data_IF_888868080649
#
_entry.id   IF_888868080649
#
_cell.length_a   1.000
_cell.length_b   1.000
_cell.length_c   1.000
_cell.angle_alpha   90.00
_cell.angle_beta   90.00
_cell.angle_gamma   90.00
#
_symmetry.space_group_name_H-M   'P 1'
#
loop_
_entity.id
_entity.type
_entity.pdbx_description
1 polymer ?
#
# COMPACT_ATOMS: atom_id res chain seq x y z
N UNK A 1 -6.47 -25.31 9.17
CA UNK A 1 -7.01 -24.47 9.89
C UNK A 1 -6.75 -24.42 11.65
N UNK A 2 -6.99 -25.62 12.17
CA UNK A 2 -6.23 -25.03 13.51
C UNK A 2 -4.83 -25.06 14.08
N UNK A 3 -3.96 -25.64 13.00
CA UNK A 3 -2.42 -25.69 12.91
C UNK A 3 -2.15 -23.92 12.59
N UNK A 4 -2.76 -23.72 11.44
CA UNK A 4 -2.07 -22.65 11.43
C UNK A 4 -2.95 -20.92 12.41
N UNK A 5 -4.23 -20.95 12.84
CA UNK A 5 -4.58 -20.59 13.70
C UNK A 5 -3.96 -20.81 14.96
N UNK A 6 -3.36 -21.75 15.79
CA UNK A 6 -2.24 -22.41 16.44
C UNK A 6 -1.05 -21.29 16.26
N UNK A 7 -0.44 -21.80 15.48
CA UNK A 7 0.63 -21.12 14.86
C UNK A 7 0.82 -19.16 15.18
N UNK A 8 -0.34 -18.97 14.39
CA UNK A 8 -0.36 -17.71 15.13
C UNK A 8 -0.55 -16.76 16.03
N UNK A 9 -1.38 -18.11 16.73
CA UNK A 9 -1.70 -17.72 18.54
C UNK A 9 -0.23 -17.73 18.92
N UNK A 10 0.62 -18.81 18.85
CA UNK A 10 1.74 -19.37 19.63
C UNK A 10 2.99 -18.50 19.13
N UNK A 11 2.67 -17.47 17.98
CA UNK A 11 3.55 -15.88 17.52
C UNK A 11 3.33 -14.66 18.73
N UNK A 12 2.02 -14.74 18.92
CA UNK A 12 0.89 -13.54 19.67
C UNK A 12 1.40 -13.75 20.92
N UNK A 13 1.83 -14.71 21.37
CA UNK A 13 2.15 -14.86 23.43
C UNK A 13 3.25 -14.67 23.53
N UNK A 14 3.96 -13.70 25.01
CA UNK A 14 2.59 -13.55 26.01
C UNK A 14 3.13 -12.23 26.50
N UNK A 15 1.60 -11.61 26.65
CA UNK A 15 1.48 -11.39 28.30
C UNK A 15 -0.04 -10.64 28.04
N UNK A 16 -0.71 -11.29 28.85
CA UNK A 16 -2.10 -11.21 29.03
C UNK A 16 -3.32 -11.70 27.93
N UNK A 17 -3.88 -13.16 28.72
CA UNK A 17 -5.00 -13.55 27.43
C UNK A 17 -5.61 -12.43 27.31
N UNK A 18 -5.96 -12.49 26.22
CA UNK A 18 -6.91 -11.19 25.28
C UNK A 18 -6.97 -11.40 23.66
N UNK A 19 -7.11 -12.58 23.25
CA UNK A 19 -8.15 -12.53 21.65
C UNK A 19 -6.78 -12.28 20.87
N UNK A 20 -7.41 -13.01 19.62
CA UNK A 20 -6.82 -12.45 18.35
C UNK A 20 -6.88 -11.52 18.27
N UNK A 21 -5.42 -10.35 17.47
CA UNK A 21 -5.17 -9.18 17.43
C UNK A 21 -6.82 -8.77 16.61
N UNK A 22 -7.39 -7.88 16.78
CA UNK A 22 -8.37 -6.85 16.37
C UNK A 22 -8.53 -7.07 15.08
N UNK A 23 -8.17 -7.13 14.15
CA UNK A 23 -8.02 -7.07 12.96
C UNK A 23 -8.46 -8.51 12.04
N UNK A 24 -8.62 -9.68 12.75
CA UNK A 24 -9.04 -10.73 12.63
C UNK A 24 -10.77 -10.50 12.97
N UNK A 25 -11.22 -9.46 13.39
CA UNK A 25 -12.82 -8.99 13.45
C UNK A 25 -12.65 -9.02 12.21
N UNK A 26 -13.65 -9.40 11.00
CA UNK A 26 -13.79 -8.90 9.35
C UNK A 26 -14.64 -7.07 9.49
N UNK A 27 -14.00 -6.60 10.36
CA UNK A 27 -14.74 -4.89 10.38
C UNK A 27 -13.86 -3.89 10.64
N UNK A 28 -12.65 -4.13 11.17
CA UNK A 28 -11.64 -3.25 11.22
C UNK A 28 -11.55 -2.49 10.18
N UNK A 29 -11.46 -1.67 10.14
CA UNK A 29 -11.14 0.08 8.94
C UNK A 29 -9.98 0.02 8.60
N UNK A 30 -9.30 0.24 7.27
CA UNK A 30 -8.22 1.05 6.90
C UNK A 30 -8.35 2.48 7.73
N UNK A 31 -7.16 2.37 8.55
CA UNK A 31 -6.87 4.06 9.29
C UNK A 31 -6.58 5.23 8.15
N UNK A 32 -7.28 6.32 8.60
CA UNK A 32 -7.49 7.32 7.63
C UNK A 32 -6.21 7.70 7.47
N UNK A 33 -4.89 7.23 7.30
CA UNK A 33 -4.07 7.52 6.64
C UNK A 33 -2.81 7.19 5.14
N UNK A 34 -3.41 8.22 4.33
CA UNK A 34 -2.64 7.97 2.71
C UNK A 34 -0.94 8.53 3.18
N UNK A 35 -0.22 7.48 2.58
CA UNK A 35 1.27 7.66 2.62
C UNK A 35 2.04 7.44 1.44
N UNK A 36 2.95 8.09 1.33
CA UNK A 36 4.40 7.43 0.00
C UNK A 36 5.52 7.54 0.66
N UNK A 37 5.96 7.35 -0.08
CA UNK A 37 8.02 7.30 -0.18
C UNK A 37 8.72 7.62 -1.29
N UNK A 38 9.09 8.64 -1.19
CA UNK A 38 10.30 8.85 -2.12
C UNK A 38 11.28 9.91 -1.26
N UNK A 39 12.57 10.02 -2.40
CA UNK A 39 13.75 10.45 -1.91
C UNK A 39 13.77 11.94 -1.74
N UNK A 40 12.88 12.38 -3.04
CA UNK A 40 12.63 13.75 -2.88
C UNK A 40 10.92 14.24 -2.75
N UNK A 41 10.42 15.57 -1.52
CA UNK A 41 9.35 15.62 -1.57
C UNK A 41 8.41 16.09 -2.89
N UNK A 42 6.88 15.54 -2.88
CA UNK A 42 6.34 15.95 -3.78
C UNK A 42 6.17 17.39 -4.37
N UNK A 43 5.83 17.51 -5.37
CA UNK A 43 5.47 19.06 -5.76
C UNK A 43 4.21 19.14 -5.13
N UNK A 44 3.81 20.62 -5.01
CA UNK A 44 2.86 20.83 -4.41
C UNK A 44 1.56 20.46 -4.66
N UNK A 45 1.96 20.65 -6.34
CA UNK A 45 0.42 20.59 -7.12
C UNK A 45 -0.06 19.58 -6.99
N UNK A 46 0.85 18.24 -7.33
CA UNK A 46 0.61 16.72 -6.92
C UNK A 46 -0.23 16.06 -4.98
N UNK A 47 0.46 17.34 -4.38
CA UNK A 47 0.13 17.23 -2.85
C UNK A 47 -1.11 17.50 -2.43
N UNK A 48 -1.32 19.00 -3.65
CA UNK A 48 -3.17 19.38 -3.72
C UNK A 48 -3.82 18.48 -4.31
N UNK A 49 -3.64 18.00 -5.12
CA UNK A 49 -4.75 16.83 -6.19
C UNK A 49 -4.96 15.88 -5.40
N UNK A 50 -3.91 15.41 -4.53
CA UNK A 50 -4.22 13.70 -3.48
C UNK A 50 -5.23 14.49 -2.74
N UNK A 51 -4.94 15.93 -2.03
CA UNK A 51 -6.16 16.55 -0.86
C UNK A 51 -7.58 16.81 -1.39
N UNK A 52 -7.91 16.94 -2.65
CA UNK A 52 -9.04 17.23 -3.20
C UNK A 52 -9.88 15.90 -3.06
N UNK A 53 -9.17 14.64 -3.09
CA UNK A 53 -9.79 13.56 -2.67
C UNK A 53 -9.18 12.83 -1.48
N UNK A 54 -9.03 13.72 -0.55
CA UNK A 54 -8.80 13.10 0.91
C UNK A 54 -9.91 13.79 1.86
N UNK A 55 -11.17 12.91 2.14
CA UNK A 55 -12.34 13.19 3.22
C UNK A 55 -11.53 13.56 4.40
N UNK A 56 -12.02 14.63 5.22
CA UNK A 56 -12.01 14.86 6.56
C UNK A 56 -12.11 13.19 7.35
N UNK A 57 -11.47 12.87 7.44
CA UNK A 57 -10.12 13.04 8.72
C UNK A 57 -8.71 12.43 8.02
N UNK A 58 -8.41 12.07 6.89
CA UNK A 58 -7.93 11.44 6.14
C UNK A 58 -6.27 12.74 6.25
N UNK A 59 -4.85 12.02 6.63
CA UNK A 59 -4.05 13.01 6.51
C UNK A 59 -3.10 12.06 5.35
N UNK A 60 -2.60 13.24 5.18
CA UNK A 60 -1.12 12.99 3.73
C UNK A 60 0.39 13.05 4.77
N UNK A 61 0.45 11.90 4.63
CA UNK A 61 2.51 11.69 4.80
C UNK A 61 3.38 11.24 3.87
N UNK A 62 4.28 11.69 3.29
CA UNK A 62 5.62 11.14 2.67
C UNK A 62 6.73 11.07 3.64
N UNK A 63 7.11 10.04 3.26
CA UNK A 63 8.97 9.97 4.34
C UNK A 63 10.10 9.52 2.82
N UNK A 64 10.71 9.94 3.14
CA UNK A 64 12.14 9.77 2.82
C UNK A 64 12.87 8.82 3.08
N UNK A 65 14.19 8.81 3.31
CA UNK A 65 14.91 7.66 3.64
C UNK A 65 15.53 8.03 5.25
N UNK A 66 15.05 9.43 5.43
CA UNK A 66 15.55 9.39 6.90
C UNK A 66 14.72 9.47 7.78
N UNK A 67 13.18 9.98 7.31
CA UNK A 67 12.53 9.66 8.03
C UNK A 67 11.75 8.45 7.83
N UNK A 68 12.09 7.25 6.92
CA UNK A 68 12.04 6.01 7.46
C UNK A 68 12.75 4.91 8.34
N UNK A 69 14.09 5.47 8.56
CA UNK A 69 14.81 5.59 9.42
C UNK A 69 14.14 5.67 11.14
N UNK A 70 13.74 7.29 10.92
CA UNK A 70 13.34 7.46 12.54
C UNK A 70 12.35 7.01 12.70
N UNK A 71 10.96 6.57 11.47
CA UNK A 71 9.84 6.01 12.07
C UNK A 71 10.10 4.53 12.35
N UNK A 72 11.19 3.66 11.92
CA UNK A 72 11.52 2.15 12.46
C UNK A 72 11.87 2.45 13.65
N UNK A 73 13.01 3.40 13.49
CA UNK A 73 13.69 3.35 15.01
C UNK A 73 12.83 3.68 16.49
N UNK A 74 11.93 4.11 16.32
CA UNK A 74 10.68 4.70 16.65
C UNK A 74 9.33 3.47 17.21
N UNK A 75 9.00 2.52 16.46
CA UNK A 75 7.84 1.92 16.76
C UNK A 75 8.77 0.17 16.05
N UNK A 76 9.93 -0.19 17.52
CA UNK A 76 10.56 -1.56 17.14
C UNK A 76 9.43 -2.49 17.33
N UNK A 77 9.90 -3.51 16.55
CA UNK A 77 9.13 -5.09 16.56
C UNK A 77 9.72 -6.01 17.15
N UNK A 78 9.77 -6.56 18.00
CA UNK A 78 10.19 -7.59 18.51
C UNK A 78 10.77 -8.94 17.83
N UNK A 79 9.75 -9.32 17.14
CA UNK A 79 9.63 -10.50 15.90
C UNK A 79 10.85 -9.97 14.40
N UNK A 80 10.96 -8.63 14.73
CA UNK A 80 12.27 -7.95 13.61
C UNK A 80 12.57 -7.50 14.33
N UNK A 81 13.78 -7.63 14.79
CA UNK A 81 15.02 -6.61 16.05
C UNK A 81 15.51 -5.74 14.87
N UNK A 82 16.13 -6.29 13.77
CA UNK A 82 16.91 -5.83 13.33
C UNK A 82 16.46 -5.25 11.47
N UNK A 83 15.10 -4.77 11.47
CA UNK A 83 14.48 -4.68 10.53
C UNK A 83 15.15 -3.26 9.63
N UNK A 84 15.70 -2.46 10.21
CA UNK A 84 16.22 -1.38 9.69
C UNK A 84 17.51 -1.46 9.20
N UNK A 85 18.68 -2.52 9.86
CA UNK A 85 20.16 -3.37 9.15
C UNK A 85 19.47 -4.02 8.12
N UNK A 86 18.04 -4.98 8.08
CA UNK A 86 17.84 -5.53 7.47
C UNK A 86 17.60 -4.45 6.10
N UNK A 87 16.36 -3.66 6.18
CA UNK A 87 15.89 -2.30 5.09
C UNK A 87 17.46 -1.86 4.37
N UNK A 88 18.33 -1.53 4.89
CA UNK A 88 20.04 -0.82 4.59
C UNK A 88 20.55 -1.78 3.53
N UNK A 89 20.27 -3.20 4.36
CA UNK A 89 21.16 -4.18 3.08
C UNK A 89 20.33 -4.44 1.96
N UNK A 90 18.80 -3.84 1.60
CA UNK A 90 18.52 -4.56 0.43
C UNK A 90 19.26 -3.54 -0.83
N UNK A 91 19.43 -3.57 -2.06
CA UNK A 91 20.02 -3.07 -2.78
C UNK A 91 19.10 -2.13 -3.70
N UNK A 92 18.09 -2.51 -4.10
CA UNK A 92 16.87 -1.79 -5.11
C UNK A 92 16.02 -0.39 -3.73
N UNK A 93 15.87 0.53 -4.60
CA UNK A 93 15.03 1.25 -3.73
C UNK A 93 13.55 0.68 -3.79
N UNK A 94 13.00 0.05 -4.72
CA UNK A 94 11.79 -0.52 -4.91
C UNK A 94 11.57 -1.71 -3.64
N UNK A 95 12.62 -2.32 -3.66
CA UNK A 95 12.55 -3.48 -2.41
C UNK A 95 12.63 -2.39 -1.33
N UNK A 96 13.34 -1.62 -0.69
CA UNK A 96 13.89 -1.10 0.63
C UNK A 96 11.98 -0.82 0.70
N UNK A 97 11.38 -0.05 -0.79
CA UNK A 97 9.74 0.82 -0.33
C UNK A 97 8.80 -0.29 -0.04
N UNK A 98 9.16 -1.18 -0.75
CA UNK A 98 7.85 -2.75 -0.40
C UNK A 98 8.08 -3.38 1.18
N UNK A 99 10.02 -3.04 1.94
CA UNK A 99 9.97 -3.42 2.89
C UNK A 99 9.12 -2.63 3.96
N UNK A 100 9.21 -1.16 3.77
CA UNK A 100 8.74 -0.68 4.56
C UNK A 100 7.84 -0.44 4.49
N UNK A 101 7.42 -0.17 3.47
CA UNK A 101 5.22 0.04 2.98
C UNK A 101 4.95 -1.11 3.94
N UNK A 102 5.20 -2.41 4.38
CA UNK A 102 4.72 -3.15 4.77
C UNK A 102 4.81 -3.23 6.21
N UNK A 103 5.72 -2.72 6.77
CA UNK A 103 6.35 -2.54 8.25
C UNK A 103 5.35 -0.96 8.37
N UNK A 104 5.43 -0.20 7.72
CA UNK A 104 4.13 1.07 8.29
C UNK A 104 3.02 0.41 8.00
N UNK A 105 2.06 -0.44 7.49
CA UNK A 105 0.82 -0.60 7.50
C UNK A 105 0.62 -2.06 8.46
N UNK A 106 2.17 -2.10 8.80
CA UNK A 106 1.73 -3.55 9.96
C UNK A 106 1.30 -2.55 11.30
N UNK A 107 2.17 -1.81 11.24
CA UNK A 107 2.03 -0.47 12.70
C UNK A 107 0.92 0.23 12.53
N UNK A 108 0.61 0.97 11.54
CA UNK A 108 -0.15 2.20 11.44
C UNK A 108 -1.97 1.69 10.95
N UNK A 109 -1.18 0.76 9.87
CA UNK A 109 -2.38 1.26 8.79
C UNK A 109 -2.15 1.98 8.13
N UNK A 110 -3.37 2.32 7.21
CA UNK A 110 -3.42 3.12 5.84
C UNK A 110 -3.17 2.70 4.71
N UNK A 111 -3.36 3.57 3.48
CA UNK A 111 -3.20 3.47 2.40
C UNK A 111 -1.38 3.78 1.66
N UNK A 112 -0.93 3.27 1.65
CA UNK A 112 0.15 3.34 0.96
C UNK A 112 -0.05 3.40 -0.67
N UNK A 113 0.43 4.11 -1.48
CA UNK A 113 0.74 4.64 -3.04
C UNK A 113 1.93 5.38 -3.44
N UNK A 114 2.64 4.31 -4.63
CA UNK A 114 3.55 5.02 -5.34
C UNK A 114 3.34 6.45 -5.83
N UNK A 115 4.79 7.44 -5.69
CA UNK A 115 4.89 8.77 -5.22
C UNK A 115 4.72 9.01 -7.20
N UNK A 116 4.68 8.09 -8.02
CA UNK A 116 3.72 7.79 -9.50
C UNK A 116 2.74 7.31 -10.08
N UNK A 117 1.94 7.46 -8.63
CA UNK A 117 0.90 7.30 -8.88
C UNK A 117 -0.35 8.36 -8.13
N UNK A 118 -1.74 8.35 -8.90
CA UNK A 118 -2.44 9.06 -8.30
C UNK A 118 -4.02 9.03 -8.69
N UNK A 119 -4.84 9.35 -7.20
CA UNK A 119 -6.36 8.60 -7.13
C UNK A 119 -6.74 10.20 -7.53
N UNK A 120 -8.32 9.08 -8.44
CA UNK A 120 -9.25 10.07 -9.24
C UNK A 120 -9.89 10.05 -8.78
N UNK A 121 -10.57 9.26 -7.30
CA UNK A 121 -12.31 9.18 -6.84
C UNK A 121 -11.90 9.51 -5.28
N UNK A 122 -12.41 9.73 -4.48
CA UNK A 122 -13.09 9.61 -2.90
C UNK A 122 -11.83 8.80 -1.97
N UNK A 123 -11.33 8.94 -1.53
CA UNK A 123 -10.45 7.69 -0.89
C UNK A 123 -11.03 7.05 -0.06
N UNK A 124 -12.76 7.25 0.49
CA UNK A 124 -13.53 6.41 1.01
C UNK A 124 -14.02 5.45 0.25
N UNK A 125 -13.97 5.86 -1.15
CA UNK A 125 -14.86 4.87 -2.15
C UNK A 125 -13.84 3.73 -2.55
N UNK A 126 -12.35 3.72 -2.49
CA UNK A 126 -11.55 2.76 -2.09
C UNK A 126 -11.53 1.92 -1.81
N UNK A 127 -11.51 2.35 0.13
CA UNK A 127 -11.16 1.66 1.50
C UNK A 127 -12.61 1.39 2.06
N UNK A 128 -13.75 1.85 1.96
CA UNK A 128 -14.84 1.67 2.92
C UNK A 128 -15.12 0.16 2.67
N UNK A 129 -15.53 -0.52 3.97
CA UNK A 129 -15.81 -2.13 4.42
C UNK A 129 -14.75 -2.86 4.04
N UNK A 130 -13.44 -2.87 4.02
CA UNK A 130 -12.88 -3.66 3.89
C UNK A 130 -11.26 -3.30 4.56
N UNK A 131 -10.84 -4.43 4.90
CA UNK A 131 -9.37 -4.71 6.12
C UNK A 131 -8.02 -4.19 5.25
N UNK A 132 -8.38 -5.00 4.16
CA UNK A 132 -7.39 -4.97 3.06
C UNK A 132 -7.52 -4.56 1.63
N UNK A 133 -6.61 -3.74 0.96
CA UNK A 133 -6.83 -3.00 -0.48
C UNK A 133 -6.00 -3.22 -1.02
N UNK A 134 -5.88 -3.64 -2.53
CA UNK A 134 -5.01 -3.72 -3.77
C UNK A 134 -5.15 -3.77 -4.93
N UNK A 135 -4.38 -4.29 -5.91
CA UNK A 135 -4.69 -4.10 -7.29
C UNK A 135 -3.85 -5.57 -7.97
N UNK A 136 -4.93 -6.32 -8.49
CA UNK A 136 -4.37 -7.68 -8.83
C UNK A 136 -3.99 -7.17 -10.05
N UNK A 137 -2.68 -7.55 -10.65
CA UNK A 137 -1.87 -6.90 -11.86
C UNK A 137 -2.21 -7.58 -13.02
N UNK A 138 -3.10 -6.74 -14.33
CA UNK A 138 -2.29 -7.70 -15.54
C UNK A 138 -1.36 -7.53 -16.30
N UNK A 139 -0.74 -6.77 -15.93
CA UNK A 139 0.69 -6.67 -16.59
C UNK A 139 2.24 -7.51 -16.10
N UNK A 140 1.57 -7.86 -14.58
CA UNK A 140 2.19 -9.33 -14.57
C UNK A 140 1.13 -10.60 -13.49
N UNK A 141 0.52 -11.36 -14.69
CA UNK A 141 -0.30 -12.46 -13.99
C UNK A 141 0.05 -13.03 -12.86
N UNK A 142 -0.63 -12.99 -11.83
CA UNK A 142 -0.09 -13.96 -10.69
C UNK A 142 0.74 -13.06 -9.74
N UNK A 143 0.30 -11.91 -9.78
CA UNK A 143 1.38 -10.56 -8.47
C UNK A 143 0.25 -10.06 -8.43
N UNK A 144 0.62 -9.23 -7.00
CA UNK A 144 -0.52 -8.29 -6.86
C UNK A 144 0.92 -7.08 -6.51
N UNK A 145 0.44 -6.20 -7.29
CA UNK A 145 0.52 -4.34 -7.75
C UNK A 145 1.21 -3.86 -5.84
N UNK A 146 2.58 -3.67 -6.10
CA UNK A 146 2.85 -2.72 -4.82
C UNK A 146 1.84 -1.87 -4.59
N UNK A 147 2.33 -0.58 -5.33
CA UNK A 147 2.29 0.44 -5.54
C UNK A 147 0.85 1.41 -5.31
N UNK A 148 -0.38 0.30 -4.88
CA UNK A 148 -1.49 0.70 -4.35
C UNK A 148 -1.70 -0.35 -3.12
N UNK A 149 -1.64 -0.60 -1.66
CA UNK A 149 -1.61 -1.10 -1.05
C UNK A 149 -2.47 -0.91 0.28
N UNK A 150 -3.26 -0.63 0.93
CA UNK A 150 -4.03 -0.60 1.88
C UNK A 150 -4.52 -1.76 3.18
N UNK A 151 -4.40 -1.22 4.22
CA UNK A 151 -5.00 -2.39 5.40
C UNK A 151 -5.00 -1.56 6.47
N UNK A 152 -6.03 -2.35 7.17
CA UNK A 152 -5.81 -1.70 8.98
C UNK A 152 -4.61 -2.62 9.75
N UNK A 153 -4.81 -1.88 10.81
CA UNK A 153 -3.28 -1.73 11.50
C UNK A 153 -3.14 -3.55 12.13
N UNK A 154 -1.84 -4.62 11.95
CA UNK A 154 -1.47 -5.66 11.93
C UNK A 154 -2.53 -6.78 11.22
N UNK A 155 -2.96 -6.40 10.53
CA UNK A 155 -3.63 -7.39 9.22
C UNK A 155 -2.73 -8.66 8.74
N UNK A 156 -3.15 -9.35 8.69
CA UNK A 156 -2.26 -10.90 8.62
C UNK A 156 -1.70 -10.88 7.78
N UNK A 157 -2.80 -10.32 6.07
CA UNK A 157 -1.41 -10.78 4.88
C UNK A 157 -0.27 -9.58 4.71
N UNK A 158 -0.30 -8.53 5.49
CA UNK A 158 0.97 -7.40 5.80
C UNK A 158 1.77 -7.97 6.83
N UNK A 159 1.47 -8.79 7.84
CA UNK A 159 2.29 -9.29 8.59
C UNK A 159 3.18 -11.04 7.68
N UNK A 160 2.80 -11.46 7.13
CA UNK A 160 3.09 -12.65 6.21
C UNK A 160 3.98 -11.54 5.28
N UNK A 161 3.81 -10.45 4.51
CA UNK A 161 4.37 -10.02 3.48
C UNK A 161 5.32 -9.41 4.27
N UNK A 162 5.33 -8.88 5.27
CA UNK A 162 6.76 -8.02 6.15
C UNK A 162 7.59 -9.22 6.69
N UNK A 163 7.12 -10.15 6.89
CA UNK A 163 7.78 -11.48 7.31
C UNK A 163 8.52 -12.40 6.28
N UNK A 164 8.06 -12.36 4.91
CA UNK A 164 8.70 -12.84 4.10
C UNK A 164 9.81 -11.71 3.44
N UNK A 165 9.34 -10.35 3.28
CA UNK A 165 10.50 -9.26 3.17
C UNK A 165 11.53 -9.18 3.76
N UNK A 166 11.61 -9.23 5.24
CA UNK A 166 12.53 -9.54 6.34
C UNK A 166 13.38 -10.72 6.12
N UNK A 167 12.70 -11.86 5.62
CA UNK A 167 13.72 -12.96 5.23
C UNK A 167 14.15 -13.31 4.14
N UNK A 168 13.29 -12.72 3.16
CA UNK A 168 14.65 -12.89 1.71
C UNK A 168 15.67 -12.51 1.52
N UNK A 169 16.39 -13.34 0.26
CA UNK A 169 17.84 -13.19 0.28
C UNK A 169 17.73 -11.98 -0.66
N UNK A 170 18.58 -11.06 -0.83
CA UNK A 170 19.29 -9.88 -2.04
C UNK A 170 19.47 -10.97 -3.05
N UNK A 171 20.00 -12.08 -2.75
CA UNK A 171 19.82 -13.04 -4.42
C UNK A 171 18.74 -13.54 -4.79
N UNK A 172 17.56 -13.78 -4.33
CA UNK A 172 16.78 -13.99 -4.83
C UNK A 172 15.50 -12.69 -5.47
N UNK A 173 15.44 -11.98 -4.37
CA UNK A 173 15.31 -10.59 -5.04
C UNK A 173 16.36 -9.96 -6.48
N UNK A 174 17.64 -10.14 -6.60
CA UNK A 174 17.95 -10.11 -7.52
C UNK A 174 17.45 -10.92 -8.65
N UNK A 175 17.28 -12.26 -8.80
CA UNK A 175 16.92 -13.15 -9.54
C UNK A 175 15.96 -13.00 -10.23
N UNK A 176 14.57 -12.47 -9.23
CA UNK A 176 13.36 -11.83 -9.91
C UNK A 176 12.83 -10.65 -9.14
N UNK A 177 12.70 -9.91 -9.86
CA UNK A 177 12.30 -8.39 -9.15
C UNK A 177 10.97 -8.25 -8.76
N UNK A 178 10.17 -9.11 -9.23
CA UNK A 178 8.11 -9.32 -9.31
C UNK A 178 8.44 -10.29 -8.02
N UNK A 179 9.52 -10.98 -7.03
CA UNK A 179 9.20 -11.74 -6.48
C UNK A 179 8.63 -11.24 -5.06
N UNK A 180 8.40 -10.25 -4.43
CA UNK A 180 7.75 -10.16 -3.08
C UNK A 180 6.33 -9.64 -3.60
N UNK A 181 5.93 -8.90 -5.15
CA UNK A 181 4.81 -9.42 -5.65
C UNK A 181 3.78 -10.39 -6.14
N UNK A 182 4.49 -11.46 -6.69
CA UNK A 182 4.01 -12.69 -6.43
C UNK A 182 3.81 -13.52 -5.25
N UNK A 183 5.13 -13.25 -4.29
CA UNK A 183 4.92 -13.62 -2.54
C UNK A 183 3.73 -13.06 -2.31
N UNK A 184 3.14 -12.24 -2.31
CA UNK A 184 1.97 -11.40 -1.57
C UNK A 184 0.43 -11.87 -1.99
N UNK A 185 0.44 -11.78 -3.83
CA UNK A 185 -0.21 -13.08 -4.31
C UNK A 185 -0.82 -14.37 -3.84
N UNK A 186 0.57 -14.99 -3.60
CA UNK A 186 0.46 -16.32 -3.23
C UNK A 186 -0.49 -16.06 -1.49
N UNK A 187 0.11 -15.25 -0.53
CA UNK A 187 -0.11 -15.07 0.73
C UNK A 187 -1.36 -14.72 0.15
N UNK A 188 -2.30 -13.58 -0.72
CA UNK A 188 -3.70 -13.52 -0.36
C UNK A 188 -4.54 -14.70 -0.75
N UNK A 189 -3.85 -15.06 -2.04
CA UNK A 189 -4.91 -16.18 -2.44
C UNK A 189 -4.38 -17.46 -1.62
N UNK A 190 -3.60 -18.13 -0.53
CA UNK A 190 -3.47 -19.23 0.02
C UNK A 190 -4.24 -18.79 1.32
N UNK A 191 -4.52 -17.54 1.56
CA UNK A 191 -5.07 -17.53 3.15
C UNK A 191 -6.09 -16.41 3.14
N UNK A 192 -7.00 -16.56 1.78
CA UNK A 192 -8.24 -16.15 2.12
C UNK A 192 -9.26 -16.55 3.01
N UNK A 193 -9.39 -17.56 3.35
CA UNK A 193 -9.85 -17.72 4.75
C UNK A 193 -9.82 -16.89 5.69
N UNK A 194 -8.51 -16.04 6.21
CA UNK A 194 -8.05 -15.02 7.14
C UNK A 194 -9.19 -13.75 7.17
N UNK A 195 -9.00 -13.40 5.96
CA UNK A 195 -9.52 -12.23 5.79
C UNK A 195 -9.81 -11.61 4.34
N UNK A 196 -10.91 -10.96 4.08
CA UNK A 196 -11.43 -10.58 2.96
C UNK A 196 -10.62 -9.51 1.81
N UNK A 197 -9.77 -9.69 0.95
CA UNK A 197 -9.09 -8.64 0.46
C UNK A 197 -9.65 -8.00 -1.08
N UNK A 198 -10.02 -6.77 -0.83
CA UNK A 198 -10.54 -6.08 -2.45
C UNK A 198 -9.52 -6.17 -3.19
N UNK A 199 -9.81 -6.27 -4.15
CA UNK A 199 -8.39 -6.25 -5.24
C UNK A 199 -9.15 -5.70 -6.46
N UNK A 200 -8.65 -4.31 -7.19
CA UNK A 200 -8.85 -4.04 -7.93
C UNK A 200 -7.95 -4.09 -9.46
N UNK A 201 -8.37 -4.48 -10.68
CA UNK A 201 -8.01 -4.48 -11.84
C UNK A 201 -7.19 -3.31 -12.40
N UNK A 202 -6.11 -3.74 -12.84
CA UNK A 202 -4.62 -3.03 -13.73
C UNK A 202 -5.54 -3.22 -14.66
N UNK A 203 -5.19 -2.10 -16.04
CA UNK A 203 -5.53 -2.28 -17.21
C UNK A 203 -4.20 -1.40 -17.64
N UNK A 204 -3.45 -1.89 -19.05
CA UNK A 204 -2.58 -1.16 -19.29
C UNK A 204 -3.37 -0.11 -20.50
N UNK A 205 -2.96 0.88 -20.74
CA UNK A 205 -3.29 2.45 -21.85
C UNK A 205 -2.01 2.54 -22.48
N UNK A 206 -2.36 1.54 -23.73
CA UNK A 206 -1.33 1.25 -25.11
C UNK A 206 -1.07 2.71 -25.41
N UNK A 207 0.24 2.98 -25.08
CA UNK A 207 0.65 4.04 -25.92
C UNK A 207 0.86 5.29 -24.79
N UNK A 208 0.27 5.34 -23.79
CA UNK A 208 -0.32 6.76 -23.03
C UNK A 208 0.85 6.83 -21.73
N UNK A 209 1.73 6.08 -21.47
CA UNK A 209 2.61 6.17 -20.82
C UNK A 209 2.44 6.12 -18.89
N UNK A 210 0.91 5.34 -18.90
CA UNK A 210 0.58 5.39 -17.78
C UNK A 210 -1.11 4.01 -18.18
N UNK A 211 -0.85 3.15 -16.79
CA UNK A 211 -1.72 2.22 -16.56
C UNK A 211 -3.19 3.05 -15.73
N UNK A 212 -4.80 2.47 -16.30
CA UNK A 212 -5.57 2.64 -15.01
C UNK A 212 -5.73 1.40 -14.28
N UNK A 213 -5.90 2.32 -13.41
CA UNK A 213 -6.50 1.05 -12.12
C UNK A 213 -8.42 1.67 -12.07
N UNK A 214 -9.21 -0.27 -12.11
CA UNK A 214 -10.25 0.02 -12.72
C UNK A 214 -11.55 -0.35 -11.32
N UNK A 215 -12.50 0.10 -10.63
CA UNK A 215 -13.01 -0.52 -9.56
C UNK A 215 -14.19 -1.76 -10.69
N UNK A 216 -14.75 -2.31 -9.64
CA UNK A 216 -15.59 -3.41 -10.53
C UNK A 216 -16.87 -2.99 -11.46
N UNK A 217 -16.92 -1.34 -11.43
CA UNK A 217 -17.75 -1.05 -11.93
C UNK A 217 -16.91 -0.33 -13.64
N UNK A 218 -16.01 -0.98 -13.84
CA UNK A 218 -14.60 0.00 -14.89
C UNK A 218 -14.79 1.27 -14.60
N UNK A 219 -14.72 1.96 -13.99
CA UNK A 219 -14.30 3.49 -13.44
C UNK A 219 -13.06 3.60 -12.78
N UNK A 220 -12.36 4.92 -13.22
CA UNK A 220 -10.93 5.17 -13.19
C UNK A 220 -10.74 5.52 -11.44
N UNK A 221 -10.03 4.76 -10.74
CA UNK A 221 -9.97 4.85 -9.54
C UNK A 221 -8.78 5.33 -9.12
N UNK A 222 -7.51 5.07 -10.03
CA UNK A 222 -6.17 5.33 -9.52
C UNK A 222 -5.48 5.26 -11.02
N UNK A 223 -4.59 6.23 -11.38
CA UNK A 223 -3.47 6.05 -12.48
C UNK A 223 -2.36 5.53 -12.34
N UNK A 224 -1.75 4.76 -12.54
CA UNK A 224 -0.29 4.66 -12.25
C UNK A 224 0.62 4.79 -13.61
N UNK A 225 1.57 6.46 -13.04
CA UNK A 225 2.45 6.77 -14.49
C UNK A 225 4.18 6.00 -14.21
N UNK A 226 3.56 5.17 -14.93
CA UNK A 226 5.24 4.13 -14.64
C UNK A 226 6.49 4.87 -15.86
N UNK A 227 5.83 5.20 -16.89
CA UNK A 227 6.81 5.47 -18.12
C UNK A 227 7.73 6.51 -17.34
N UNK A 228 6.99 7.73 -17.80
CA UNK A 228 7.70 9.13 -17.17
C UNK A 228 7.83 9.31 -15.57
N UNK A 229 7.55 8.33 -14.68
CA UNK A 229 7.40 8.29 -13.12
C UNK A 229 6.66 9.97 -12.73
N UNK A 230 6.15 10.98 -13.33
CA UNK A 230 5.96 11.95 -13.40
C UNK A 230 4.33 12.46 -13.41
N UNK A 231 3.57 12.84 -12.30
CA UNK A 231 1.94 13.09 -12.93
C UNK A 231 1.85 14.26 -13.27
N UNK A 232 1.09 14.36 -14.33
CA UNK A 232 1.31 15.60 -15.61
C UNK A 232 0.63 16.47 -14.53
N UNK A 233 0.93 18.03 -14.80
CA UNK A 233 0.36 18.85 -14.20
C UNK A 233 -0.28 19.99 -14.58
N UNK A 234 -0.73 19.57 -15.85
CA UNK A 234 -1.99 19.91 -16.98
C UNK A 234 -3.28 19.55 -16.18
N UNK A 235 -3.05 18.44 -15.77
CA UNK A 235 -4.44 17.66 -14.76
C UNK A 235 -4.88 18.83 -13.15
N UNK A 236 -4.22 19.51 -13.35
CA UNK A 236 -4.43 20.44 -11.83
C UNK A 236 -5.49 21.16 -12.59
N UNK A 237 -5.70 21.79 -13.78
CA UNK A 237 -5.76 23.08 -14.66
C UNK A 237 -7.03 22.60 -14.94
N UNK A 238 -7.44 21.12 -15.32
CA UNK A 238 -8.74 20.85 -15.84
C UNK A 238 -9.82 20.85 -14.75
N UNK A 239 -9.43 20.77 -13.32
CA UNK A 239 -9.96 20.58 -12.53
C UNK A 239 -10.57 21.64 -11.90
N UNK A 240 -9.45 22.75 -11.68
CA UNK A 240 -9.95 23.91 -10.81
C UNK A 240 -10.90 24.74 -12.08
N UNK A 241 -10.70 24.65 -13.55
CA UNK A 241 -11.75 25.07 -14.55
C UNK A 241 -13.04 24.42 -14.22
N UNK A 242 -13.30 23.34 -14.19
CA UNK A 242 -14.78 22.89 -14.01
C UNK A 242 -15.43 23.31 -12.42
N UNK A 243 -14.49 23.81 -11.53
CA UNK A 243 -15.31 24.41 -10.21
C UNK A 243 -15.36 26.34 -10.67
N UNK A 244 -15.26 27.04 -11.22
CA UNK A 244 -15.48 28.21 -11.84
C UNK A 244 -16.34 28.54 -12.88
N UNK A 245 -17.59 27.45 -13.03
CA UNK A 245 -18.58 27.70 -14.32
C UNK A 245 -19.83 27.21 -13.96
N UNK A 246 -20.35 26.95 -12.42
CA UNK A 246 -21.28 27.26 -12.73
C UNK A 246 -21.54 28.81 -10.84
N UNK A 247 -21.58 29.86 -11.96
CA UNK A 247 -22.60 31.04 -11.33
C UNK A 247 -21.90 32.21 -12.31
N UNK A 248 -22.95 32.06 -13.20
CA UNK A 248 -23.14 33.85 -13.85
C UNK A 248 -23.85 33.31 -15.24
N UNK A 249 -24.79 33.47 -15.33
CA UNK A 249 -25.85 33.49 -15.79
C UNK A 249 -27.23 33.03 -16.17
#
# INVERSE_FOLDING_TARGET
MQTILNYLKGIFAPRHEQELPNCLTANTPITKQLFQTAPSRQPKYVVKMLQQHLSDPWEYRQFNDSEIRDFMLANPLEEFPNIYEKFLSLKKGAHKADLFRYYYLYVNGGLFLDSDAMLYTDIDSVTNRCSFVSVNSSCHPGTIFQGILGACPHHPFIYLALKDAYKISNKKLHKNYHQLCQNLYTIVVNNSALADAKLYTEKRIQGAGYDHILDESSEVIFKHYWQDKHIPADLFHRHTAGCTAETLS
#
